data_IF_427843724087
#
_entry.id   IF_427843724087
#
_cell.length_a   1.000
_cell.length_b   1.000
_cell.length_c   1.000
_cell.angle_alpha   90.00
_cell.angle_beta   90.00
_cell.angle_gamma   90.00
#
_symmetry.space_group_name_H-M   'P 1'
#
loop_
_entity.id
_entity.type
_entity.pdbx_description
1 polymer ?
#
# COMPACT_ATOMS: atom_id res chain seq x y z
N UNK A 1 8.42 3.64 -7.78
CA UNK A 1 9.29 2.95 -6.83
C UNK A 1 8.28 2.06 -5.80
N UNK A 2 8.51 0.98 -5.87
CA UNK A 2 7.72 0.02 -5.24
C UNK A 2 8.54 -0.02 -3.44
N UNK A 3 7.43 0.15 -2.56
CA UNK A 3 7.90 1.01 -1.58
C UNK A 3 8.19 -0.44 -0.43
N UNK A 4 8.10 -1.64 -1.23
CA UNK A 4 8.32 -2.92 -0.13
C UNK A 4 10.21 -3.33 -0.31
N UNK A 5 11.01 -2.54 -1.13
CA UNK A 5 12.20 -2.67 -2.17
C UNK A 5 12.98 -2.05 -0.59
N UNK A 6 12.20 -0.98 0.17
CA UNK A 6 12.56 -0.08 1.44
C UNK A 6 12.10 -0.82 2.61
N UNK A 7 11.46 -2.00 3.20
CA UNK A 7 11.03 -2.52 4.08
C UNK A 7 11.09 -2.19 5.50
N UNK A 8 12.62 -1.96 5.43
CA UNK A 8 13.72 -1.35 6.94
C UNK A 8 13.23 -0.64 7.24
N UNK A 9 12.64 0.57 5.91
CA UNK A 9 12.65 1.90 6.69
C UNK A 9 11.21 2.51 7.11
N UNK A 10 10.56 3.55 7.76
CA UNK A 10 9.32 4.20 8.17
C UNK A 10 8.46 4.58 6.71
N UNK A 11 7.75 4.66 6.85
CA UNK A 11 6.78 5.78 5.35
C UNK A 11 7.95 6.54 5.32
N UNK A 12 7.91 7.64 6.51
CA UNK A 12 8.37 8.81 6.23
C UNK A 12 9.62 9.40 5.78
N UNK A 13 10.45 7.74 5.93
CA UNK A 13 12.19 7.90 5.39
C UNK A 13 11.92 7.09 3.65
N UNK A 14 11.10 6.76 3.83
CA UNK A 14 10.42 5.78 2.29
C UNK A 14 9.88 7.40 1.17
N UNK A 15 8.86 8.21 1.69
CA UNK A 15 9.00 9.51 1.07
C UNK A 15 10.15 10.65 0.93
N UNK A 16 10.64 10.48 1.38
CA UNK A 16 11.83 11.33 1.64
C UNK A 16 13.15 10.56 0.60
N UNK A 17 13.42 9.56 0.83
CA UNK A 17 13.82 9.10 -0.35
C UNK A 17 13.21 9.17 -1.94
N UNK A 18 12.38 8.67 -1.74
CA UNK A 18 11.46 9.01 -3.16
C UNK A 18 12.35 10.35 -3.85
N UNK A 19 11.66 11.42 -3.26
CA UNK A 19 12.06 12.93 -3.59
C UNK A 19 13.60 13.01 -3.65
N UNK A 20 14.33 12.40 -3.19
CA UNK A 20 15.70 12.65 -2.85
C UNK A 20 16.26 11.96 -4.27
N UNK A 21 15.55 10.79 -4.68
CA UNK A 21 15.74 9.96 -6.05
C UNK A 21 15.46 11.09 -6.93
N UNK A 22 14.34 12.07 -6.98
CA UNK A 22 13.36 12.69 -8.11
C UNK A 22 12.53 11.38 -8.87
N UNK A 23 11.82 10.43 -7.92
CA UNK A 23 10.96 9.54 -8.31
C UNK A 23 9.57 10.30 -8.10
N UNK A 24 8.62 10.25 -9.06
CA UNK A 24 7.66 10.70 -8.78
C UNK A 24 5.81 9.92 -8.45
N UNK A 25 6.42 8.99 -8.70
CA UNK A 25 5.58 7.71 -8.37
C UNK A 25 5.38 6.49 -7.30
N UNK A 26 4.55 6.14 -6.26
CA UNK A 26 4.86 5.22 -5.70
C UNK A 26 4.02 3.40 -6.05
N UNK A 27 4.29 2.60 -5.43
CA UNK A 27 3.51 1.47 -5.57
C UNK A 27 3.39 0.86 -4.30
N UNK A 28 2.40 0.85 -3.77
CA UNK A 28 2.54 -0.02 -2.02
C UNK A 28 1.61 -1.26 -1.72
N UNK A 29 2.25 -2.24 -1.17
CA UNK A 29 2.11 -3.61 -0.86
C UNK A 29 1.29 -3.42 -0.26
N UNK A 30 0.15 -3.55 -0.32
CA UNK A 30 -1.24 -4.00 0.56
C UNK A 30 -1.04 -5.98 1.45
N UNK A 31 -0.32 -6.74 1.45
CA UNK A 31 -0.53 -7.65 1.64
C UNK A 31 -0.25 -8.62 1.23
N UNK A 32 -0.38 -10.23 0.98
CA UNK A 32 -0.20 -11.32 0.19
C UNK A 32 1.34 -11.45 0.59
N UNK A 33 2.30 -11.99 -0.97
CA UNK A 33 3.40 -12.16 -0.68
C UNK A 33 3.95 -10.83 0.42
N UNK A 34 3.88 -9.69 0.48
CA UNK A 34 4.06 -8.53 0.71
C UNK A 34 3.90 -8.51 2.63
N UNK A 35 4.73 -7.86 3.38
CA UNK A 35 4.65 -8.03 4.55
C UNK A 35 3.91 -5.82 4.90
N UNK A 36 3.59 -5.85 3.96
CA UNK A 36 2.66 -4.41 3.83
C UNK A 36 3.45 -3.54 4.99
N UNK A 37 4.88 -3.26 4.55
CA UNK A 37 5.24 -2.71 6.23
C UNK A 37 4.82 -0.76 6.05
N UNK A 38 4.36 -0.21 4.77
CA UNK A 38 4.09 1.06 4.56
C UNK A 38 2.46 1.33 4.27
N UNK A 39 1.87 0.21 4.20
CA UNK A 39 0.17 0.52 4.10
C UNK A 39 -0.57 -0.51 4.97
N UNK A 40 -1.16 0.50 5.83
CA UNK A 40 -2.35 -0.81 6.81
C UNK A 40 -3.54 -1.02 5.89
N UNK A 41 -3.43 -2.36 5.20
CA UNK A 41 -5.08 -2.28 4.53
C UNK A 41 -6.40 -2.14 5.19
N UNK A 42 -6.71 -3.05 6.30
CA UNK A 42 -7.44 -2.56 7.57
C UNK A 42 -8.28 -1.44 8.52
N UNK A 43 -7.20 -0.61 8.54
CA UNK A 43 -6.95 0.51 8.67
C UNK A 43 -7.37 1.81 8.07
N UNK A 44 -7.01 1.30 6.75
CA UNK A 44 -7.60 2.28 5.69
C UNK A 44 -8.97 1.89 5.17
N UNK A 45 -9.37 0.56 5.23
CA UNK A 45 -10.67 0.37 4.40
C UNK A 45 -11.64 1.32 5.60
N UNK A 46 -10.99 0.91 6.88
CA UNK A 46 -12.25 1.02 8.05
C UNK A 46 -12.61 2.82 8.66
N UNK A 47 -11.36 3.52 8.29
CA UNK A 47 -11.32 5.16 8.61
C UNK A 47 -10.97 6.07 7.58
N UNK A 48 -11.52 6.98 7.12
CA UNK A 48 -11.94 8.22 5.85
C UNK A 48 -10.84 8.57 6.67
N UNK A 49 -10.51 9.19 8.03
CA UNK A 49 -9.46 10.42 8.60
C UNK A 49 -8.04 9.65 7.98
N UNK A 50 -8.02 8.34 7.96
CA UNK A 50 -6.38 7.49 8.13
C UNK A 50 -6.64 7.40 6.55
N UNK A 51 -7.21 7.38 5.84
CA UNK A 51 -6.65 7.77 4.52
C UNK A 51 -6.78 8.88 3.66
N UNK A 52 -7.37 9.98 4.34
CA UNK A 52 -6.94 11.16 4.27
C UNK A 52 -5.75 11.82 4.11
N UNK A 53 -4.89 11.36 5.59
CA UNK A 53 -3.77 11.34 6.51
C UNK A 53 -3.06 10.85 5.62
N UNK A 54 -2.92 9.42 4.86
CA UNK A 54 -2.16 8.62 4.26
C UNK A 54 -2.06 9.56 2.66
N UNK A 55 -3.27 9.68 2.32
CA UNK A 55 -3.33 10.57 1.14
C UNK A 55 -2.89 11.74 1.10
N UNK A 56 -2.99 12.66 2.27
CA UNK A 56 -2.00 14.06 2.19
C UNK A 56 -0.47 14.09 2.34
N UNK A 57 -0.36 12.86 3.35
CA UNK A 57 1.39 12.77 3.06
C UNK A 57 1.69 12.44 1.83
N UNK A 58 1.45 11.87 1.15
CA UNK A 58 1.73 11.40 0.00
C UNK A 58 2.34 12.58 -0.98
N UNK A 59 1.05 12.90 -1.10
CA UNK A 59 1.19 14.67 -1.91
C UNK A 59 1.62 15.71 -1.55
N UNK A 60 1.31 15.85 0.14
CA UNK A 60 2.78 16.91 0.45
C UNK A 60 4.36 16.67 0.26
N UNK A 61 4.72 15.57 -0.17
CA UNK A 61 6.18 15.14 -0.76
C UNK A 61 5.74 15.14 -1.94
N UNK A 62 4.82 15.91 -3.18
CA UNK A 62 5.02 15.92 -4.68
C UNK A 62 4.87 14.48 -5.02
N UNK A 63 4.26 13.47 -4.32
CA UNK A 63 4.10 12.52 -4.76
C UNK A 63 3.03 11.71 -5.15
N UNK A 64 2.54 10.79 -6.04
CA UNK A 64 1.75 9.99 -6.42
C UNK A 64 1.39 8.51 -6.14
N UNK A 65 0.49 8.13 -6.17
CA UNK A 65 0.25 6.66 -6.02
C UNK A 65 0.10 6.20 -7.16
N UNK A 66 1.30 4.74 -8.15
CA UNK A 66 0.90 4.65 -9.21
C UNK A 66 0.03 3.34 -9.33
N UNK A 67 0.50 2.50 -8.28
CA UNK A 67 -0.37 1.02 -8.00
C UNK A 67 -0.75 0.80 -6.37
N UNK A 68 -1.15 -0.32 -6.51
CA UNK A 68 -1.41 -0.86 -4.76
C UNK A 68 -1.46 -2.28 -5.67
N UNK A 69 -0.36 -2.69 -5.08
CA UNK A 69 -0.34 -4.33 -4.96
C UNK A 69 -0.49 -5.47 -4.15
N UNK A 70 -1.31 -5.97 -4.62
CA UNK A 70 -1.72 -7.18 -3.51
C UNK A 70 -1.45 -9.05 -3.98
N UNK A 71 -0.26 -9.27 -4.56
CA UNK A 71 0.30 -10.25 -5.00
C UNK A 71 -0.12 -11.34 -4.33
N UNK A 72 -0.47 -12.26 -4.40
CA UNK A 72 -0.88 -13.75 -3.69
C UNK A 72 -1.27 -14.75 -4.40
N UNK A 73 -1.61 -15.72 -3.34
CA UNK A 73 -2.04 -17.07 -4.29
C UNK A 73 -3.27 -17.15 -3.83
N UNK A 74 -4.97 -16.50 -4.30
CA UNK A 74 -5.77 -16.67 -3.72
C UNK A 74 -6.49 -18.24 -3.87
N UNK A 75 -5.82 -19.27 -5.00
CA UNK A 75 -6.42 -20.57 -5.40
C UNK A 75 -5.44 -21.50 -4.28
N UNK A 76 -4.68 -20.78 -3.17
CA UNK A 76 -4.07 -21.64 -2.14
C UNK A 76 -4.79 -22.66 -1.52
N UNK A 77 -4.92 -23.73 -0.81
CA UNK A 77 -5.77 -24.62 0.15
C UNK A 77 -5.58 -23.70 1.42
N UNK A 78 -6.52 -24.23 2.22
CA UNK A 78 -6.80 -23.75 3.57
C UNK A 78 -6.77 -21.98 3.95
N UNK A 79 -5.80 -21.45 4.99
CA UNK A 79 -6.33 -19.93 5.54
C UNK A 79 -5.47 -19.44 4.25
N UNK A 80 -4.30 -19.85 3.64
CA UNK A 80 -2.92 -18.73 2.99
C UNK A 80 -4.22 -18.45 1.94
N UNK A 81 -4.81 -19.19 1.02
CA UNK A 81 -5.86 -18.65 -0.20
C UNK A 81 -7.07 -17.81 0.58
N UNK A 82 -7.67 -18.08 1.24
CA UNK A 82 -8.46 -17.38 2.12
C UNK A 82 -8.10 -16.10 2.71
N UNK A 83 -7.13 -15.87 3.13
CA UNK A 83 -6.23 -14.89 3.41
C UNK A 83 -5.58 -13.86 2.06
N UNK A 84 -5.43 -14.55 1.04
CA UNK A 84 -5.05 -13.72 0.08
C UNK A 84 -6.36 -13.31 -0.49
N UNK A 85 -7.47 -13.84 -0.31
CA UNK A 85 -8.46 -13.29 -1.43
C UNK A 85 -9.27 -12.11 -0.52
N UNK A 86 -8.71 -12.27 0.92
CA UNK A 86 -9.52 -10.84 1.89
C UNK A 86 -8.14 -9.56 1.21
N UNK A 87 -6.94 -10.05 1.53
CA UNK A 87 -6.26 -8.69 0.90
C UNK A 87 -6.51 -8.33 -0.45
N UNK A 88 -6.93 -9.12 -1.30
CA UNK A 88 -6.92 -9.11 -3.46
C UNK A 88 -8.48 -8.03 -3.28
N UNK A 89 -9.75 -8.40 -2.64
CA UNK A 89 -10.97 -7.98 -2.65
C UNK A 89 -10.73 -6.47 -1.79
N UNK A 90 -9.93 -6.75 -0.22
CA UNK A 90 -9.58 -5.22 0.32
C UNK A 90 -9.04 -4.02 -0.36
N UNK A 91 -8.16 -4.53 -1.19
CA UNK A 91 -6.90 -3.48 -2.15
C UNK A 91 -8.09 -3.20 -3.08
N UNK A 92 -8.69 -4.04 -3.64
CA UNK A 92 -9.67 -3.39 -4.76
C UNK A 92 -10.67 -2.52 -4.07
N UNK A 93 -11.43 -2.71 -3.04
CA UNK A 93 -12.01 -1.69 -2.43
C UNK A 93 -11.55 -0.22 -1.95
N UNK A 94 -10.28 -0.67 -1.57
CA UNK A 94 -9.26 0.89 -1.06
C UNK A 94 -8.73 1.42 -2.09
N UNK A 95 -8.93 0.92 -3.15
CA UNK A 95 -7.93 1.45 -4.50
C UNK A 95 -9.17 2.27 -5.36
N UNK A 96 -10.94 1.79 -5.01
CA UNK A 96 -11.80 2.28 -5.50
C UNK A 96 -12.16 3.80 -4.44
N UNK A 97 -11.88 3.78 -3.44
CA UNK A 97 -11.34 4.60 -2.08
C UNK A 97 -10.86 5.95 -2.36
N UNK A 98 -9.89 5.86 -2.85
CA UNK A 98 -8.53 5.91 -3.27
C UNK A 98 -8.39 6.80 -4.78
N UNK A 99 -9.86 7.23 -5.59
CA UNK A 99 -9.69 7.62 -6.77
C UNK A 99 -8.92 7.21 -7.36
#
# INVERSE_FOLDING_TARGET
MVTDSLGHLSLDEVLETAVNLGIQTLEFGCGGWSSAPHLKLDLLLESESERNNFMAKIRDHGLEISALNCSGNQLAPGALGKNNDQVVRGTMRLAKMLG
#
